data_IF_206850751679
#
_entry.id   IF_206850751679
#
_cell.length_a   1.000
_cell.length_b   1.000
_cell.length_c   1.000
_cell.angle_alpha   90.00
_cell.angle_beta   90.00
_cell.angle_gamma   90.00
#
_symmetry.space_group_name_H-M   'P 1'
#
loop_
_entity.id
_entity.type
_entity.pdbx_description
1 polymer ?
#
# COMPACT_ATOMS: atom_id res chain seq x y z
N UNK A 1 -20.66 -63.85 -63.79
CA UNK A 1 -20.66 -63.49 -62.79
C UNK A 1 -19.84 -61.88 -62.34
N UNK A 2 -20.50 -60.94 -62.61
CA UNK A 2 -19.62 -59.45 -62.45
C UNK A 2 -19.68 -59.12 -61.08
N UNK A 3 -18.47 -59.14 -60.18
CA UNK A 3 -18.29 -58.81 -58.61
C UNK A 3 -17.79 -56.92 -59.19
N UNK A 4 -19.14 -56.23 -58.31
CA UNK A 4 -18.37 -54.95 -58.55
C UNK A 4 -17.67 -54.39 -57.00
N UNK A 5 -16.74 -53.36 -57.13
CA UNK A 5 -15.92 -53.28 -55.57
C UNK A 5 -17.07 -52.59 -55.18
N UNK A 6 -17.17 -52.24 -53.61
CA UNK A 6 -17.20 -51.60 -52.80
C UNK A 6 -16.44 -50.86 -52.09
N UNK A 7 -16.44 -49.02 -53.16
CA UNK A 7 -15.32 -47.90 -52.27
C UNK A 7 -16.32 -47.79 -50.60
N UNK A 8 -15.73 -48.03 -49.92
CA UNK A 8 -15.82 -47.36 -48.23
C UNK A 8 -15.00 -45.91 -48.05
N UNK A 9 -16.05 -45.16 -47.94
CA UNK A 9 -15.97 -43.56 -47.64
C UNK A 9 -15.34 -43.43 -46.33
N UNK A 10 -14.07 -43.15 -45.84
CA UNK A 10 -13.86 -43.00 -44.93
C UNK A 10 -14.11 -41.29 -44.43
N UNK A 11 -14.92 -41.36 -43.68
CA UNK A 11 -15.33 -39.86 -42.59
C UNK A 11 -14.35 -39.51 -42.18
N UNK A 12 -13.66 -38.13 -42.53
CA UNK A 12 -12.77 -37.27 -41.31
C UNK A 12 -13.15 -37.00 -41.01
N UNK A 13 -13.90 -36.88 -39.13
CA UNK A 13 -14.45 -35.82 -38.59
C UNK A 13 -13.22 -35.14 -38.08
N UNK A 14 -13.25 -34.32 -38.53
CA UNK A 14 -12.79 -32.69 -38.16
C UNK A 14 -12.66 -32.21 -36.64
N UNK A 15 -11.93 -32.70 -35.37
CA UNK A 15 -11.95 -32.12 -34.47
C UNK A 15 -11.90 -30.45 -34.38
N UNK A 16 -13.02 -29.55 -34.59
CA UNK A 16 -12.42 -28.17 -34.09
C UNK A 16 -12.38 -27.82 -32.50
N UNK A 17 -11.11 -27.84 -32.35
CA UNK A 17 -10.02 -27.45 -30.61
C UNK A 17 -11.09 -25.88 -31.18
N UNK A 18 -12.04 -25.77 -30.53
CA UNK A 18 -12.09 -24.03 -29.70
C UNK A 18 -11.40 -24.10 -29.04
N UNK A 19 -10.24 -22.97 -28.72
CA UNK A 19 -9.51 -21.93 -28.12
C UNK A 19 -10.43 -21.28 -27.56
N UNK A 20 -11.15 -21.66 -25.95
CA UNK A 20 -11.28 -20.58 -25.23
C UNK A 20 -10.24 -19.44 -24.70
N UNK A 21 -11.16 -18.16 -25.43
CA UNK A 21 -9.90 -17.19 -24.85
C UNK A 21 -10.38 -16.72 -23.54
N UNK A 22 -9.83 -17.46 -22.58
CA UNK A 22 -10.02 -16.65 -21.11
C UNK A 22 -10.24 -15.41 -21.29
N UNK A 23 -10.88 -15.43 -20.96
CA UNK A 23 -11.14 -12.96 -20.28
C UNK A 23 -9.89 -13.27 -19.77
N UNK A 24 -8.81 -12.57 -19.91
CA UNK A 24 -8.25 -12.17 -18.47
C UNK A 24 -8.89 -11.15 -18.36
N UNK A 25 -8.86 -10.90 -16.69
CA UNK A 25 -9.32 -9.96 -15.93
C UNK A 25 -8.27 -8.92 -15.86
N UNK A 26 -8.68 -7.46 -15.93
CA UNK A 26 -7.82 -6.54 -16.33
C UNK A 26 -8.34 -5.66 -14.97
N UNK A 27 -7.38 -4.97 -14.27
CA UNK A 27 -8.12 -4.14 -13.51
C UNK A 27 -8.68 -3.31 -14.06
N UNK A 28 -9.62 -3.05 -13.31
CA UNK A 28 -10.70 -1.84 -13.44
C UNK A 28 -10.12 -0.41 -13.74
N UNK A 29 -8.86 -0.38 -12.80
CA UNK A 29 -8.15 1.39 -12.92
C UNK A 29 -6.63 0.51 -12.44
N UNK A 30 -5.45 1.81 -13.12
CA UNK A 30 -4.42 1.28 -12.97
C UNK A 30 -3.55 2.74 -13.17
N UNK A 31 -2.84 2.69 -12.05
CA UNK A 31 -1.80 3.80 -11.31
C UNK A 31 -0.46 3.64 -11.22
N UNK A 32 0.72 3.03 -12.81
CA UNK A 32 2.04 2.69 -12.79
C UNK A 32 2.40 3.64 -13.50
N UNK A 33 2.52 4.64 -13.70
CA UNK A 33 2.93 5.46 -14.07
C UNK A 33 3.66 5.60 -15.82
N UNK A 34 2.98 4.60 -16.60
CA UNK A 34 3.86 4.44 -17.74
C UNK A 34 3.10 5.61 -18.88
N UNK A 35 1.76 6.28 -18.31
CA UNK A 35 1.61 7.85 -18.95
C UNK A 35 3.11 8.68 -19.18
N UNK A 36 3.59 8.62 -18.04
CA UNK A 36 5.37 9.25 -17.87
C UNK A 36 4.79 10.32 -17.37
N UNK A 37 3.62 11.06 -16.63
CA UNK A 37 3.46 11.65 -15.41
C UNK A 37 2.10 10.98 -14.82
N UNK A 38 1.75 12.38 -14.44
CA UNK A 38 0.72 11.89 -12.85
C UNK A 38 -1.09 12.15 -12.93
N UNK A 39 -1.18 12.11 -14.80
CA UNK A 39 -2.49 11.72 -14.63
C UNK A 39 -3.68 10.34 -14.31
N UNK A 40 -2.94 9.95 -14.08
CA UNK A 40 -3.98 8.86 -13.86
C UNK A 40 -4.38 8.80 -12.26
N UNK A 41 -4.00 9.46 -11.22
CA UNK A 41 -4.49 9.93 -10.22
C UNK A 41 -5.03 10.82 -10.05
N UNK A 42 -6.54 11.23 -9.27
CA UNK A 42 -7.24 11.69 -9.02
C UNK A 42 -6.90 12.96 -8.86
N UNK A 43 -6.11 13.16 -7.13
CA UNK A 43 -5.92 14.29 -7.19
C UNK A 43 -4.15 14.19 -6.53
N UNK A 44 -3.42 15.17 -5.92
CA UNK A 44 -1.73 15.17 -5.97
C UNK A 44 -1.71 16.10 -5.39
N UNK A 45 -1.40 15.72 -3.94
CA UNK A 45 -0.74 16.85 -2.62
C UNK A 45 0.37 16.96 -2.44
N UNK A 46 0.81 18.18 -2.58
CA UNK A 46 2.09 18.39 -2.58
C UNK A 46 3.19 17.97 -4.11
N UNK A 47 2.52 18.06 -4.77
CA UNK A 47 2.53 17.78 -6.33
C UNK A 47 4.11 18.03 -6.71
N UNK A 48 4.78 19.38 -6.08
CA UNK A 48 6.01 19.47 -6.08
C UNK A 48 6.92 18.64 -5.93
N UNK A 49 6.84 17.72 -5.08
CA UNK A 49 7.59 16.97 -4.58
C UNK A 49 7.35 15.40 -5.14
N UNK A 50 6.65 15.22 -6.28
CA UNK A 50 6.54 13.79 -6.75
C UNK A 50 7.11 13.90 -8.23
N UNK A 51 7.60 12.62 -8.27
CA UNK A 51 8.25 12.81 -9.83
C UNK A 51 8.20 11.85 -10.49
N UNK A 52 8.16 11.07 -11.75
CA UNK A 52 7.59 9.88 -12.78
C UNK A 52 9.34 10.08 -13.28
N UNK A 53 9.85 8.90 -12.51
CA UNK A 53 11.30 8.13 -12.56
C UNK A 53 11.05 6.83 -13.59
N UNK A 54 13.01 6.55 -14.13
CA UNK A 54 12.84 5.68 -14.91
C UNK A 54 14.08 4.93 -14.28
N UNK A 55 14.43 5.10 -13.36
CA UNK A 55 15.64 4.31 -12.73
C UNK A 55 15.41 3.51 -11.68
N UNK A 56 14.57 3.59 -10.71
CA UNK A 56 13.80 2.58 -9.75
C UNK A 56 12.37 2.08 -9.88
N UNK A 57 11.85 0.81 -10.69
CA UNK A 57 11.16 0.55 -11.42
C UNK A 57 10.84 -0.87 -10.86
N UNK A 58 9.59 -1.25 -10.74
CA UNK A 58 9.11 -2.54 -10.54
C UNK A 58 8.32 -3.21 -11.85
N UNK A 59 7.69 -2.58 -12.20
CA UNK A 59 7.75 -3.25 -13.93
C UNK A 59 7.44 -2.07 -14.80
N UNK A 60 7.94 -2.23 -16.43
CA UNK A 60 7.38 -1.27 -17.45
C UNK A 60 8.60 -0.63 -17.37
N UNK A 61 8.30 0.77 -17.01
CA UNK A 61 9.36 1.66 -17.66
C UNK A 61 9.45 3.42 -16.27
N UNK A 62 8.17 3.06 -16.07
CA UNK A 62 7.94 4.10 -15.16
C UNK A 62 8.00 3.81 -13.77
N UNK A 63 8.13 4.69 -12.51
CA UNK A 63 7.58 4.80 -11.45
C UNK A 63 7.65 6.16 -10.53
N UNK A 64 6.56 6.20 -10.21
CA UNK A 64 6.69 7.41 -9.26
C UNK A 64 7.45 7.45 -7.83
N UNK A 65 8.21 8.69 -7.87
CA UNK A 65 9.25 9.28 -6.56
C UNK A 65 8.62 10.03 -5.95
N UNK A 66 8.63 9.90 -4.42
CA UNK A 66 7.48 10.77 -3.51
C UNK A 66 8.35 11.16 -2.68
N UNK A 67 8.97 12.46 -2.13
CA UNK A 67 9.76 12.91 -1.01
C UNK A 67 9.08 13.87 -0.20
N UNK A 68 9.17 13.08 1.05
CA UNK A 68 8.85 14.25 2.06
C UNK A 68 10.12 15.06 2.73
N UNK A 69 9.17 16.68 2.83
CA UNK A 69 10.03 17.52 3.36
C UNK A 69 9.30 18.58 4.43
N UNK A 70 9.48 19.08 5.35
CA UNK A 70 9.04 20.11 6.39
C UNK A 70 8.35 21.26 5.97
N UNK A 71 8.64 21.41 4.46
CA UNK A 71 7.77 22.53 3.70
C UNK A 71 6.56 21.71 3.08
N UNK A 72 6.32 20.76 2.98
CA UNK A 72 5.13 19.82 2.91
C UNK A 72 4.05 19.86 4.01
N UNK A 73 3.65 20.89 4.16
CA UNK A 73 2.81 21.32 5.54
C UNK A 73 1.25 21.37 4.98
N UNK A 74 0.34 20.79 5.20
CA UNK A 74 -1.00 21.17 5.49
C UNK A 74 -1.36 21.94 6.54
N UNK A 75 -2.69 23.13 5.87
CA UNK A 75 -2.64 23.98 7.10
C UNK A 75 -3.47 23.59 8.95
N UNK A 76 -3.16 22.26 8.77
CA UNK A 76 -3.04 22.13 10.36
C UNK A 76 -1.88 21.37 10.86
N UNK A 77 -0.86 21.77 10.15
CA UNK A 77 0.65 21.47 10.17
C UNK A 77 0.80 19.76 9.47
N UNK A 78 0.11 19.06 9.38
CA UNK A 78 0.42 17.85 8.83
C UNK A 78 1.29 17.80 7.66
N UNK A 79 2.74 16.86 7.83
CA UNK A 79 3.49 16.74 6.88
C UNK A 79 3.05 15.81 5.85
N UNK A 80 2.94 15.99 4.28
CA UNK A 80 2.58 14.99 3.42
C UNK A 80 2.63 15.14 2.21
N UNK A 81 3.15 14.39 1.51
CA UNK A 81 2.93 14.13 -0.02
C UNK A 81 2.44 13.01 -0.64
N UNK A 82 1.66 13.15 -1.19
CA UNK A 82 0.17 11.78 -1.61
C UNK A 82 -0.34 12.32 -2.84
N UNK A 83 -0.73 10.61 -3.65
CA UNK A 83 -1.33 10.45 -4.58
C UNK A 83 -2.76 9.53 -4.15
N UNK A 84 -3.75 10.51 -4.42
CA UNK A 84 -5.38 9.85 -4.02
C UNK A 84 -5.71 9.00 -5.80
N UNK A 85 -6.49 7.74 -5.47
CA UNK A 85 -7.20 7.61 -6.44
C UNK A 85 -8.69 7.64 -5.43
N UNK A 86 -9.51 8.01 -6.45
CA UNK A 86 -10.88 8.49 -6.21
C UNK A 86 -12.17 6.65 -7.14
N UNK A 87 -12.09 6.35 -6.99
CA UNK A 87 -12.70 5.16 -7.67
C UNK A 87 -14.36 5.45 -7.67
N UNK A 88 -15.03 5.15 -8.55
CA UNK A 88 -16.30 5.36 -8.92
C UNK A 88 -17.57 5.02 -7.54
N UNK A 89 -18.12 6.35 -7.46
CA UNK A 89 -19.06 6.06 -6.12
C UNK A 89 -19.50 4.59 -5.66
N UNK A 90 -20.44 4.36 -6.72
CA UNK A 90 -20.67 2.64 -6.32
C UNK A 90 -20.03 1.89 -5.67
N UNK A 91 -18.46 1.78 -5.91
CA UNK A 91 -17.34 0.76 -5.45
C UNK A 91 -16.99 1.34 -4.39
N UNK A 92 -17.48 1.86 -3.92
CA UNK A 92 -17.30 2.54 -1.98
C UNK A 92 -18.51 2.26 -0.84
N UNK A 93 -19.68 2.23 -2.16
CA UNK A 93 -20.98 1.95 -1.58
C UNK A 93 -21.53 1.13 -0.22
N UNK A 94 -22.49 1.03 0.51
CA UNK A 94 -22.89 0.17 1.34
C UNK A 94 -23.26 -1.15 1.02
N UNK A 95 -22.17 -2.14 1.67
CA UNK A 95 -22.25 -3.89 0.98
C UNK A 95 -21.34 -3.50 -0.46
N UNK A 96 -20.71 -2.96 -0.80
CA UNK A 96 -20.09 -3.08 -2.49
C UNK A 96 -18.70 -3.65 -1.24
N UNK A 97 -17.18 -4.24 -2.45
CA UNK A 97 -16.47 -4.88 -2.30
C UNK A 97 -15.48 -4.15 -3.35
N UNK A 98 -14.12 -3.42 -2.76
CA UNK A 98 -12.93 -3.10 -3.76
C UNK A 98 -12.07 -3.66 -3.22
N UNK A 99 -11.03 -4.52 -4.43
CA UNK A 99 -9.87 -4.46 -4.77
C UNK A 99 -9.05 -3.61 -4.61
N UNK A 100 -7.75 -3.48 -3.96
CA UNK A 100 -7.15 -2.29 -4.47
C UNK A 100 -5.34 -2.81 -4.08
N UNK A 101 -4.55 -2.68 -4.46
CA UNK A 101 -3.19 -2.80 -4.15
C UNK A 101 -2.10 -1.85 -4.61
N UNK A 102 -0.76 -1.63 -4.06
CA UNK A 102 0.22 -0.91 -4.71
C UNK A 102 1.24 -1.69 -3.92
N UNK A 103 2.63 -1.02 -4.85
CA UNK A 103 3.74 -1.57 -4.79
C UNK A 103 4.42 -0.11 -4.41
N UNK A 104 5.80 -0.69 -3.35
CA UNK A 104 6.39 0.49 -2.31
C UNK A 104 7.77 0.01 -2.75
N UNK A 105 9.00 0.63 -2.64
CA UNK A 105 9.87 0.49 -2.42
C UNK A 105 10.66 1.88 -1.32
N UNK A 106 11.14 1.38 -0.34
CA UNK A 106 12.41 2.16 0.14
C UNK A 106 13.89 2.45 0.01
N UNK A 107 14.47 3.19 -0.69
CA UNK A 107 15.83 3.43 -0.50
C UNK A 107 16.48 3.25 1.27
N UNK A 108 15.54 3.37 1.91
CA UNK A 108 16.40 3.47 3.07
C UNK A 108 15.16 3.80 4.23
N UNK A 109 15.64 2.87 5.68
CA UNK A 109 14.33 2.95 6.60
C UNK A 109 13.99 4.29 7.08
N UNK A 110 12.73 4.18 6.95
CA UNK A 110 11.87 5.59 7.69
C UNK A 110 12.12 5.83 9.01
N UNK A 111 12.27 7.15 9.62
CA UNK A 111 12.76 7.24 11.04
C UNK A 111 11.43 6.43 11.73
N UNK A 112 11.69 6.39 12.55
CA UNK A 112 11.05 6.09 14.12
C UNK A 112 10.48 6.90 14.60
N UNK A 113 10.34 7.79 14.41
CA UNK A 113 9.68 9.24 15.07
C UNK A 113 10.06 10.59 14.38
N UNK A 114 8.44 11.11 13.89
CA UNK A 114 7.46 10.54 14.19
C UNK A 114 7.02 9.56 12.87
N UNK A 115 6.11 8.26 13.47
CA UNK A 115 5.58 7.39 12.69
C UNK A 115 4.77 8.09 11.43
N UNK A 116 5.08 7.35 10.05
CA UNK A 116 4.85 7.72 8.99
C UNK A 116 3.50 6.70 8.30
N UNK A 117 2.58 6.84 7.75
CA UNK A 117 1.57 6.35 7.71
C UNK A 117 1.98 6.49 5.37
N UNK A 118 2.06 5.60 5.37
CA UNK A 118 2.02 5.22 3.39
C UNK A 118 0.82 5.11 2.67
N UNK A 119 -0.59 4.45 3.69
CA UNK A 119 -1.63 4.09 2.56
C UNK A 119 -2.51 4.25 3.68
N UNK A 120 -3.97 4.72 3.42
CA UNK A 120 -5.07 4.61 4.00
C UNK A 120 -6.64 5.24 3.66
N UNK A 121 -7.57 5.27 3.71
CA UNK A 121 -8.90 5.17 3.04
C UNK A 121 -9.36 6.52 4.11
N UNK A 122 -9.94 7.27 3.00
CA UNK A 122 -10.98 7.89 3.97
C UNK A 122 -12.22 8.60 3.55
N UNK A 123 -13.49 9.06 4.48
CA UNK A 123 -14.23 9.43 3.62
C UNK A 123 -13.92 10.42 2.93
N UNK A 124 -14.78 10.65 1.80
CA UNK A 124 -14.69 12.00 0.77
C UNK A 124 -15.24 12.88 1.82
N UNK A 125 -15.36 14.18 1.23
CA UNK A 125 -15.75 15.42 2.39
C UNK A 125 -15.84 15.62 3.86
N UNK A 126 -15.89 14.37 4.35
CA UNK A 126 -15.63 14.63 5.78
C UNK A 126 -13.96 14.17 6.81
N UNK A 127 -13.11 13.96 5.81
CA UNK A 127 -11.78 13.41 6.04
C UNK A 127 -11.52 12.51 7.10
N UNK A 128 -13.15 11.35 7.34
CA UNK A 128 -12.69 10.49 8.31
C UNK A 128 -12.07 9.49 8.01
N UNK A 129 -11.15 8.84 8.63
CA UNK A 129 -10.29 8.01 7.90
C UNK A 129 -10.86 6.46 8.87
N UNK A 130 -10.71 5.32 7.70
CA UNK A 130 -11.34 4.45 7.80
C UNK A 130 -9.90 3.15 8.61
N UNK A 131 -9.05 3.23 7.76
CA UNK A 131 -8.34 2.26 8.10
C UNK A 131 -6.60 2.97 7.27
N UNK A 132 -5.56 2.66 7.97
CA UNK A 132 -3.96 2.76 7.26
C UNK A 132 -3.23 1.88 7.94
N UNK A 133 -2.07 2.16 6.82
CA UNK A 133 -0.70 1.40 7.20
C UNK A 133 0.19 2.54 7.75
N UNK A 134 0.71 2.26 8.82
CA UNK A 134 1.65 2.77 9.03
C UNK A 134 2.88 2.45 9.83
N UNK A 135 4.19 3.08 9.38
CA UNK A 135 5.64 2.45 9.75
C UNK A 135 6.32 3.40 10.39
N UNK A 136 6.98 2.60 10.94
CA UNK A 136 8.16 3.41 12.27
C UNK A 136 9.26 2.63 11.78
N UNK A 137 10.07 3.16 11.43
CA UNK A 137 12.11 2.28 11.08
C UNK A 137 11.14 1.42 9.82
N UNK A 138 11.70 -0.14 10.11
CA UNK A 138 11.39 -1.08 9.17
C UNK A 138 9.62 -1.49 9.41
N UNK A 139 9.30 -1.19 10.54
CA UNK A 139 8.13 -2.52 11.12
C UNK A 139 6.92 -1.25 10.53
N UNK A 140 6.16 -2.15 9.90
CA UNK A 140 4.83 -1.72 9.29
C UNK A 140 3.79 -2.51 10.43
N UNK A 141 2.50 -1.80 10.35
CA UNK A 141 1.00 -1.91 10.69
C UNK A 141 0.01 -1.61 9.96
N UNK A 142 -1.02 -2.36 10.28
CA UNK A 142 -2.01 -2.79 9.42
C UNK A 142 -3.45 -2.17 10.60
N UNK A 143 -4.09 -0.98 10.63
CA UNK A 143 -5.28 -0.91 11.71
C UNK A 143 -6.51 0.27 11.01
N UNK A 144 -7.70 -0.27 11.13
CA UNK A 144 -9.23 0.17 11.13
C UNK A 144 -9.23 1.57 12.44
N UNK A 145 -9.77 2.34 12.32
CA UNK A 145 -10.21 3.28 13.09
C UNK A 145 -11.52 3.49 13.82
N UNK A 146 -12.64 2.98 12.91
CA UNK A 146 -13.53 2.59 13.37
C UNK A 146 -13.90 0.97 13.33
N UNK A 147 -15.10 0.89 14.74
CA UNK A 147 -15.80 1.70 15.71
C UNK A 147 -14.58 2.21 16.60
N UNK A 148 -13.44 1.40 16.82
CA UNK A 148 -12.18 2.08 17.63
C UNK A 148 -11.04 1.73 16.91
N UNK A 149 -10.02 2.10 17.39
CA UNK A 149 -8.96 2.07 16.96
C UNK A 149 -8.16 0.24 17.10
N UNK A 150 -7.93 -0.17 16.02
CA UNK A 150 -7.45 -2.05 16.09
C UNK A 150 -6.31 -1.86 15.53
N UNK A 151 -5.19 -2.57 16.16
CA UNK A 151 -4.53 -2.90 14.72
C UNK A 151 -4.90 -4.45 14.72
N UNK A 152 -4.52 -4.80 13.37
CA UNK A 152 -4.82 -6.12 13.07
C UNK A 152 -3.74 -7.09 12.94
N UNK A 153 -2.72 -6.21 12.83
CA UNK A 153 -1.35 -6.89 11.83
C UNK A 153 0.32 -5.98 12.14
N UNK A 154 1.02 -6.88 12.04
CA UNK A 154 2.34 -5.50 12.78
C UNK A 154 3.18 -6.63 12.28
N UNK A 155 3.98 -6.07 11.40
CA UNK A 155 5.29 -6.77 10.51
C UNK A 155 6.66 -6.07 10.89
N UNK A 156 7.18 -7.20 11.83
CA UNK A 156 8.37 -6.57 12.19
C UNK A 156 9.92 -6.56 11.75
N UNK A 157 10.52 -5.22 11.16
CA UNK A 157 11.61 -5.86 10.39
C UNK A 157 10.62 -5.87 9.03
N UNK A 158 9.76 -6.20 8.68
CA UNK A 158 9.10 -6.50 7.43
C UNK A 158 9.32 -5.49 6.13
N UNK A 159 9.12 -4.08 6.10
CA UNK A 159 9.84 -3.78 5.29
C UNK A 159 10.99 -3.38 4.62
N UNK A 160 12.33 -4.08 4.30
CA UNK A 160 13.58 -4.56 4.12
C UNK A 160 13.86 -3.16 2.71
N UNK A 161 14.57 -1.98 3.35
CA UNK A 161 15.20 -0.77 2.30
C UNK A 161 15.84 -1.93 1.15
N UNK A 162 15.84 -1.21 0.22
CA UNK A 162 16.15 -1.59 -1.20
C UNK A 162 15.44 -2.78 -1.51
N UNK A 163 14.07 -3.17 -1.50
CA UNK A 163 13.65 -4.06 -1.73
C UNK A 163 11.63 -3.72 -2.26
N UNK A 164 11.36 -4.38 -3.03
CA UNK A 164 9.80 -3.89 -3.33
C UNK A 164 8.82 -4.89 -2.55
N UNK A 165 8.63 -3.90 -1.98
CA UNK A 165 7.08 -4.37 -0.84
C UNK A 165 5.42 -4.58 -1.92
N UNK A 166 5.31 -5.57 -1.84
CA UNK A 166 3.50 -5.07 -2.50
C UNK A 166 2.35 -5.21 -1.25
N UNK A 167 1.43 -4.48 -0.96
CA UNK A 167 1.11 -4.31 -0.33
C UNK A 167 -0.65 -4.28 -0.84
N UNK A 168 -1.76 -5.41 -0.49
CA UNK A 168 -2.63 -5.44 -1.65
C UNK A 168 -4.04 -5.58 -0.12
N UNK A 169 -4.94 -5.31 -0.67
CA UNK A 169 -6.27 -5.65 0.15
C UNK A 169 -7.69 -6.15 -0.44
N UNK A 170 -8.62 -6.27 0.15
CA UNK A 170 -10.04 -6.15 -0.13
C UNK A 170 -10.39 -5.67 0.95
N UNK A 171 -11.40 -4.94 0.99
CA UNK A 171 -12.71 -4.04 1.56
C UNK A 171 -14.39 -4.66 1.25
N UNK A 172 -14.93 -5.23 2.22
CA UNK A 172 -16.24 -4.96 2.19
C UNK A 172 -17.21 -3.72 2.87
N UNK A 173 -17.45 -2.99 1.89
CA UNK A 173 -17.46 -2.01 3.09
C UNK A 173 -19.34 -1.43 3.89
N UNK A 174 -18.91 -1.25 4.82
CA UNK A 174 -20.23 -1.44 5.58
C UNK A 174 -20.27 -0.56 6.72
N UNK A 175 -21.61 0.56 6.93
CA UNK A 175 -21.18 1.08 8.24
C UNK A 175 -21.58 0.32 9.41
N UNK A 176 -21.64 -0.93 9.15
CA UNK A 176 -22.26 -1.59 10.18
C UNK A 176 -20.46 -2.64 10.49
N UNK A 177 -20.03 -2.44 11.87
CA UNK A 177 -19.24 -3.10 12.39
C UNK A 177 -18.74 -4.71 11.53
N UNK A 178 -19.93 -5.45 11.94
CA UNK A 178 -20.46 -6.87 11.93
C UNK A 178 -20.55 -7.51 10.04
N UNK A 179 -20.70 -6.51 9.74
CA UNK A 179 -20.85 -6.24 8.16
C UNK A 179 -19.92 -5.98 7.49
N UNK A 180 -18.88 -5.50 7.65
CA UNK A 180 -17.67 -4.59 7.07
C UNK A 180 -16.91 -5.63 7.31
N UNK A 181 -15.62 -5.77 6.28
CA UNK A 181 -14.53 -6.74 6.97
C UNK A 181 -13.34 -6.47 5.58
N UNK A 182 -11.91 -6.57 6.22
CA UNK A 182 -10.39 -6.32 5.32
C UNK A 182 -10.25 -7.54 5.35
N UNK A 183 -9.91 -7.98 4.38
CA UNK A 183 -8.65 -9.06 3.85
C UNK A 183 -7.08 -8.32 3.87
N UNK A 184 -6.42 -8.39 4.20
CA UNK A 184 -4.40 -7.58 3.89
C UNK A 184 -3.54 -8.70 3.46
N UNK A 185 -2.78 -8.84 2.52
CA UNK A 185 -1.71 -9.71 2.01
C UNK A 185 -0.50 -8.20 2.33
N UNK A 186 0.59 -8.64 2.29
CA UNK A 186 1.82 -8.29 2.31
C UNK A 186 3.04 -9.28 1.78
N UNK A 187 3.13 -8.80 0.80
CA UNK A 187 4.53 -9.99 -0.26
C UNK A 187 3.82 -11.29 -0.60
N UNK A 188 2.35 -11.35 -0.87
CA UNK A 188 1.52 -12.66 -1.16
C UNK A 188 1.09 -13.05 -0.19
N UNK A 189 1.77 -12.77 1.43
CA UNK A 189 1.09 -13.70 2.33
C UNK A 189 -0.05 -12.68 2.77
N UNK A 190 -1.28 -13.82 3.39
CA UNK A 190 -2.31 -13.08 3.56
C UNK A 190 -2.12 -13.00 5.10
N UNK A 191 -2.08 -11.45 5.81
CA UNK A 191 -1.84 -11.48 7.23
C UNK A 191 -2.66 -10.69 7.76
N UNK A 192 -4.06 -10.88 6.85
CA UNK A 192 -5.42 -10.51 7.86
C UNK A 192 -6.14 -10.78 7.16
N UNK A 193 -7.11 -11.79 7.95
CA UNK A 193 -8.07 -12.66 7.45
C UNK A 193 -9.56 -11.73 8.13
N UNK A 194 -10.57 -11.59 6.86
CA UNK A 194 -12.27 -11.02 7.47
C UNK A 194 -11.90 -10.44 8.45
N UNK A 195 -11.18 -9.56 8.89
CA UNK A 195 -11.29 -8.55 10.46
C UNK A 195 -12.42 -7.81 9.79
N UNK A 196 -13.43 -8.50 11.00
CA UNK A 196 -14.71 -7.55 10.98
C UNK A 196 -14.34 -5.79 11.28
N UNK A 197 -14.56 -5.04 10.68
CA UNK A 197 -14.52 -3.36 11.02
C UNK A 197 -15.50 -2.60 10.37
N UNK A 198 -16.00 -1.41 11.02
CA UNK A 198 -16.44 -0.37 10.17
C UNK A 198 -16.06 0.30 9.43
N UNK A 199 -16.48 -0.46 7.99
CA UNK A 199 -15.23 0.39 7.01
C UNK A 199 -15.91 1.27 6.33
N UNK A 200 -17.00 1.59 6.48
CA UNK A 200 -17.61 2.76 6.24
C UNK A 200 -18.19 3.99 7.75
N UNK A 201 -17.28 5.28 7.43
CA UNK A 201 -18.12 6.22 8.52
C UNK A 201 -19.33 6.74 8.11
N UNK A 202 -19.90 7.05 6.87
CA UNK A 202 -20.74 7.67 6.09
C UNK A 202 -21.48 7.37 4.43
N UNK A 203 -22.29 8.20 4.21
CA UNK A 203 -22.91 7.55 2.86
C UNK A 203 -21.44 8.21 1.79
N UNK A 204 -20.65 9.61 1.83
CA UNK A 204 -19.87 9.62 1.16
C UNK A 204 -19.06 8.96 0.49
N UNK A 205 -18.51 8.29 -1.00
CA UNK A 205 -17.57 7.64 -1.42
C UNK A 205 -16.21 7.94 -0.69
N UNK A 206 -15.39 7.04 -0.58
CA UNK A 206 -14.35 6.57 0.18
C UNK A 206 -13.40 6.62 -0.66
N UNK A 207 -11.88 7.63 -0.40
CA UNK A 207 -10.84 7.33 -1.54
C UNK A 207 -9.68 6.98 -0.67
N UNK A 208 -8.73 6.42 -1.35
CA UNK A 208 -7.40 5.91 -0.91
C UNK A 208 -6.76 6.83 -1.49
N UNK A 209 -6.05 7.16 -0.26
CA UNK A 209 -4.93 7.74 -0.46
C UNK A 209 -3.17 7.13 -0.17
N UNK A 210 -2.20 7.13 -1.42
CA UNK A 210 -0.92 6.44 -1.12
C UNK A 210 0.09 7.58 -1.17
N UNK A 211 1.14 7.23 -0.03
CA UNK A 211 2.43 8.20 -0.07
C UNK A 211 3.23 8.37 1.22
N UNK A 212 3.42 9.57 1.41
CA UNK A 212 4.21 9.94 2.96
C UNK A 212 3.01 10.63 3.69
N UNK A 213 3.04 10.78 4.82
CA UNK A 213 2.05 11.51 5.79
C UNK A 213 3.05 11.19 7.39
N UNK A 214 2.84 12.32 8.08
CA UNK A 214 3.87 12.56 9.25
C UNK A 214 2.76 13.43 9.91
N UNK A 215 2.25 13.24 11.09
CA UNK A 215 1.45 14.22 12.30
C UNK A 215 2.50 14.95 12.20
N UNK A 216 1.73 16.58 12.98
CA UNK A 216 2.41 17.81 13.10
C UNK A 216 4.01 17.58 13.83
N UNK A 217 4.84 17.75 13.28
CA UNK A 217 6.32 17.40 14.02
C UNK A 217 7.09 17.77 12.68
N UNK A 218 8.39 18.53 13.77
CA UNK A 218 9.54 19.00 12.31
C UNK A 218 10.19 17.76 12.52
N UNK A 219 11.24 17.18 11.27
CA UNK A 219 11.64 15.85 11.37
C UNK A 219 13.30 16.17 10.51
N UNK A 220 14.04 15.89 10.63
CA UNK A 220 15.31 15.67 10.23
C UNK A 220 15.64 14.89 9.08
N UNK A 221 15.29 14.29 8.90
CA UNK A 221 15.01 12.87 7.62
C UNK A 221 14.59 13.48 6.68
N UNK A 222 15.04 12.70 5.46
CA UNK A 222 14.14 13.16 4.26
C UNK A 222 14.00 11.95 3.60
N UNK A 223 12.43 11.50 4.30
CA UNK A 223 12.51 10.25 3.68
C UNK A 223 11.94 10.10 2.22
N UNK A 224 12.38 9.21 1.14
CA UNK A 224 12.12 8.71 -0.22
C UNK A 224 11.18 7.54 -0.11
N UNK A 225 10.12 7.70 -0.98
CA UNK A 225 9.25 6.36 -1.16
C UNK A 225 8.95 6.52 -2.62
N UNK A 226 9.21 4.86 -3.50
CA UNK A 226 8.82 5.21 -4.82
C UNK A 226 7.88 4.02 -4.57
N UNK A 227 6.90 4.80 -5.73
CA UNK A 227 5.13 3.69 -5.47
C UNK A 227 5.49 3.12 -7.30
N UNK A 228 4.74 1.92 -7.36
CA UNK A 228 4.59 1.53 -8.99
C UNK A 228 3.31 0.47 -8.28
N UNK A 229 2.36 -0.12 -9.70
CA UNK A 229 1.68 -0.86 -9.84
C UNK A 229 0.49 -0.59 -8.72
N UNK A 230 -0.12 0.82 -8.60
CA UNK A 230 -1.31 0.87 -8.16
C UNK A 230 -2.43 0.36 -8.96
N UNK A 231 -3.49 -0.70 -8.61
CA UNK A 231 -4.47 -1.21 -9.03
C UNK A 231 -5.26 -1.33 -8.36
N UNK A 232 -6.92 -0.94 -9.00
CA UNK A 232 -8.26 -1.16 -8.39
C UNK A 232 -8.63 -2.16 -8.88
N UNK A 233 -9.32 -3.68 -8.69
CA UNK A 233 -9.84 -4.70 -9.49
C UNK A 233 -11.24 -4.87 -9.05
N UNK A 234 -11.58 -5.99 -9.29
CA UNK A 234 -12.94 -6.87 -8.85
C UNK A 234 -12.49 -8.40 -8.02
N UNK A 235 -11.30 -8.29 -8.38
CA UNK A 235 -11.07 -9.86 -7.59
C UNK A 235 -9.23 -9.79 -7.07
N UNK A 236 -9.14 -10.96 -6.15
CA UNK A 236 -7.86 -11.15 -6.16
C UNK A 236 -7.09 -11.03 -7.46
N UNK A 237 -7.11 -11.95 -8.22
CA UNK A 237 -6.43 -12.52 -9.61
C UNK A 237 -6.01 -10.69 -10.43
N UNK A 238 -6.86 -9.51 -10.28
CA UNK A 238 -6.52 -8.29 -10.77
C UNK A 238 -5.83 -7.76 -10.04
N UNK A 239 -5.72 -7.39 -8.40
CA UNK A 239 -5.03 -6.81 -7.84
C UNK A 239 -3.33 -7.52 -7.89
N UNK A 240 -3.07 -8.75 -8.06
CA UNK A 240 -2.48 -9.71 -7.91
C UNK A 240 -1.30 -9.15 -6.39
N UNK A 241 -1.70 -10.18 -5.25
CA UNK A 241 -1.16 -9.48 -4.11
C UNK A 241 0.06 -10.17 -4.02
N UNK A 242 1.19 -11.20 -4.57
CA UNK A 242 2.24 -11.43 -4.65
C UNK A 242 2.95 -10.84 -5.39
N UNK A 243 2.99 -9.79 -5.88
CA UNK A 243 3.75 -9.08 -7.29
C UNK A 243 5.13 -8.14 -6.68
N UNK A 244 6.21 -9.15 -6.68
CA UNK A 244 7.47 -8.46 -6.88
C UNK A 244 7.76 -10.24 -7.46
N UNK A 245 8.29 -10.10 -8.92
CA UNK A 245 9.57 -10.34 -9.09
C UNK A 245 10.05 -9.85 -10.47
N UNK A 246 11.36 -8.65 -10.71
CA UNK A 246 12.24 -8.65 -11.36
C UNK A 246 13.55 -7.65 -10.49
N UNK A 247 14.43 -7.83 -10.63
CA UNK A 247 15.14 -8.24 -9.10
C UNK A 247 15.65 -6.94 -9.24
N UNK A 248 15.50 -6.02 -8.13
CA UNK A 248 16.60 -5.38 -7.06
C UNK A 248 17.28 -4.21 -7.86
N UNK A 249 17.17 -2.65 -8.01
CA UNK A 249 17.88 -1.97 -8.45
C UNK A 249 19.36 -1.73 -7.77
N UNK A 250 20.07 -2.45 -8.59
CA UNK A 250 21.73 -2.68 -8.67
C UNK A 250 21.89 -2.30 -10.29
N UNK A 251 22.52 -1.17 -10.12
CA UNK A 251 23.45 -0.99 -11.54
C UNK A 251 23.65 -0.99 -12.67
N UNK A 252 23.30 -0.23 -13.87
CA UNK A 252 23.60 -0.13 -15.18
C UNK A 252 23.35 0.85 -16.05
N UNK A 253 24.21 1.82 -15.83
CA UNK A 253 25.10 2.81 -16.45
C UNK A 253 25.56 2.66 -17.62
N UNK A 254 24.92 2.18 -18.88
CA UNK A 254 25.20 1.24 -19.84
C UNK A 254 24.86 1.83 -21.45
N UNK A 255 25.41 3.14 -22.02
CA UNK A 255 26.02 3.10 -23.46
C UNK A 255 24.66 3.64 -24.01
N UNK A 256 24.45 4.90 -24.52
CA UNK A 256 24.32 5.82 -25.72
C UNK A 256 25.56 5.38 -26.81
N UNK A 257 25.34 5.11 -27.66
CA UNK A 257 26.74 4.83 -28.31
C UNK A 257 26.20 4.08 -29.75
N UNK A 258 25.88 4.77 -30.54
CA UNK A 258 26.01 3.94 -32.35
C UNK A 258 26.89 3.79 -33.06
N UNK A 259 26.72 3.29 -34.28
CA UNK A 259 27.72 3.56 -35.75
C UNK A 259 27.97 2.49 -36.19
N UNK A 260 27.48 1.97 -36.92
CA UNK A 260 28.07 0.89 -38.06
C UNK A 260 29.41 1.85 -38.70
N UNK A 261 30.59 0.83 -38.86
CA UNK A 261 31.37 0.76 -39.56
C UNK A 261 32.24 -0.29 -40.05
N UNK A 262 32.70 -0.85 -40.85
CA UNK A 262 34.34 -1.50 -41.59
C UNK A 262 34.94 -1.90 -40.66
N UNK A 263 35.40 -3.09 -41.09
CA UNK A 263 36.31 -3.41 -41.37
C UNK A 263 38.11 -4.25 -40.90
N UNK A 264 38.19 -5.62 -41.16
CA UNK A 264 39.72 -5.41 -41.53
C UNK A 264 40.24 -6.36 -40.52
N UNK A 265 40.70 -7.42 -40.42
CA UNK A 265 42.32 -8.17 -40.67
C UNK A 265 43.47 -7.90 -39.78
N UNK A 266 44.16 -9.44 -39.05
CA UNK A 266 45.35 -9.19 -38.82
C UNK A 266 45.58 -9.44 -37.29
N UNK A 267 46.29 -10.93 -37.07
CA UNK A 267 47.27 -10.86 -36.05
C UNK A 267 46.96 -11.82 -35.42
N UNK A 268 47.60 -12.75 -35.95
CA UNK A 268 48.58 -14.21 -34.97
C UNK A 268 49.42 -13.61 -33.97
N UNK A 269 49.80 -13.91 -32.47
CA UNK A 269 50.72 -14.23 -31.97
C UNK A 269 50.64 -15.47 -30.86
N UNK A 270 51.79 -16.09 -30.72
CA UNK A 270 52.02 -17.09 -29.57
C UNK A 270 51.86 -16.81 -28.43
N UNK A 271 52.12 -18.34 -27.81
CA UNK A 271 51.65 -17.52 -26.22
C UNK A 271 52.74 -17.81 -25.37
N UNK A 272 53.06 -17.76 -24.21
CA UNK A 272 53.94 -18.00 -23.22
C UNK A 272 53.61 -18.18 -22.04
N UNK A 273 53.52 -19.47 -21.68
CA UNK A 273 53.56 -19.93 -19.91
C UNK A 273 54.43 -19.35 -18.90
N UNK A 274 53.75 -19.00 -17.71
CA UNK A 274 54.27 -18.51 -16.66
C UNK A 274 54.04 -19.37 -15.21
N UNK A 275 54.26 -20.35 -14.56
CA UNK A 275 54.28 -20.85 -13.40
C UNK A 275 54.80 -20.10 -12.20
N UNK A 276 53.83 -19.79 -11.27
CA UNK A 276 54.38 -19.46 -10.21
C UNK A 276 53.83 -18.79 -8.80
N UNK A 277 53.90 -18.59 -8.09
CA UNK A 277 54.20 -18.31 -6.46
C UNK A 277 53.48 -18.33 -5.67
N UNK A 278 52.81 -19.02 -4.56
CA UNK A 278 52.73 -19.43 -3.21
C UNK A 278 53.38 -18.50 -2.19
N UNK A 279 52.67 -17.40 -1.64
CA UNK A 279 52.69 -16.32 -0.55
C UNK A 279 52.53 -17.14 0.47
N UNK A 280 52.76 -17.21 1.77
CA UNK A 280 52.29 -17.59 3.14
C UNK A 280 52.42 -16.01 4.12
N UNK A 281 50.89 -15.99 4.69
CA UNK A 281 50.90 -14.70 5.10
C UNK A 281 51.09 -15.22 6.50
N UNK A 282 52.13 -15.18 7.84
CA UNK A 282 51.74 -15.10 9.14
C UNK A 282 51.00 -13.99 9.35
N UNK A 283 50.73 -13.95 10.51
CA UNK A 283 50.80 -12.55 11.94
C UNK A 283 49.50 -13.14 12.47
N UNK A 284 50.18 -13.66 13.80
CA UNK A 284 49.80 -13.45 15.47
C UNK A 284 48.88 -12.26 15.69
N UNK A 285 48.09 -12.12 16.42
CA UNK A 285 47.88 -11.41 17.57
C UNK A 285 47.13 -11.69 18.60
N UNK A 286 47.22 -12.10 19.43
CA UNK A 286 46.97 -12.41 21.19
C UNK A 286 46.01 -11.45 21.72
N UNK A 287 44.88 -11.50 22.23
CA UNK A 287 44.22 -10.35 23.18
C UNK A 287 43.21 -10.82 24.14
N UNK A 288 43.85 -11.31 25.51
CA UNK A 288 42.64 -11.51 26.42
C UNK A 288 42.65 -10.45 27.10
N UNK A 289 40.97 -10.08 27.33
CA UNK A 289 40.58 -8.96 28.31
C UNK A 289 39.40 -9.46 28.93
N UNK A 290 39.60 -10.09 30.52
CA UNK A 290 38.43 -10.38 31.00
C UNK A 290 37.79 -8.83 32.09
N UNK A 291 36.98 -8.20 31.87
CA UNK A 291 36.16 -7.58 33.28
C UNK A 291 34.97 -7.77 33.64
N UNK A 292 34.38 -8.40 35.09
CA UNK A 292 33.26 -8.02 35.37
C UNK A 292 32.88 -6.92 36.56
N UNK A 293 31.92 -7.09 36.79
CA UNK A 293 30.94 -6.01 38.16
C UNK A 293 29.69 -6.34 37.57
N UNK A 294 29.20 -6.39 38.92
CA UNK A 294 28.79 -6.11 40.37
C UNK A 294 28.34 -4.57 40.13
N UNK A 295 27.20 -4.67 40.50
CA UNK A 295 26.10 -4.90 41.48
C UNK A 295 25.67 -4.39 42.45
N UNK A 296 24.74 -3.22 42.87
CA UNK A 296 24.37 -2.55 43.90
C UNK A 296 22.98 -2.42 44.22
N UNK A 297 21.99 -3.11 45.04
CA UNK A 297 21.07 -2.75 45.59
C UNK A 297 20.60 -1.93 46.64
N UNK A 298 19.69 -1.10 47.14
CA UNK A 298 19.22 -0.38 48.13
C UNK A 298 18.49 0.73 48.30
N UNK A 299 17.17 0.51 48.86
CA UNK A 299 16.17 0.09 49.58
C UNK A 299 15.72 1.57 50.08
N UNK A 300 14.71 1.74 50.19
CA UNK A 300 12.98 1.99 51.21
C UNK A 300 13.49 3.55 52.22
N UNK A 301 11.83 3.33 52.33
CA UNK A 301 11.12 4.41 53.22
C UNK A 301 10.91 5.87 53.30
N UNK A 302 10.03 6.65 53.06
CA UNK A 302 8.84 6.58 54.46
C UNK A 302 7.90 7.07 54.43
N UNK A 303 6.70 7.10 55.14
CA UNK A 303 5.36 7.40 55.44
C UNK A 303 5.14 8.84 55.39
N UNK A 304 4.04 9.51 55.24
CA UNK A 304 2.95 10.59 55.68
C UNK A 304 1.48 10.88 55.32
N UNK A 305 0.56 10.82 56.01
CA UNK A 305 -0.53 11.16 55.77
C UNK A 305 -0.89 12.64 56.11
N UNK A 306 -2.06 12.85 55.57
CA UNK A 306 -2.76 14.03 56.40
C UNK A 306 -3.76 15.14 55.47
N UNK A 307 -4.91 14.93 55.58
CA UNK A 307 -6.11 15.50 55.31
C UNK A 307 -6.09 17.14 55.77
N UNK A 308 -6.93 18.00 55.09
CA UNK A 308 -7.41 19.15 54.93
C UNK A 308 -7.68 19.61 53.84
N UNK A 309 -9.03 20.50 53.81
CA UNK A 309 -9.93 21.23 53.20
C UNK A 309 -10.28 22.78 53.54
N UNK A 310 -10.75 23.67 53.01
CA UNK A 310 -10.56 23.96 52.05
C UNK A 310 -10.01 25.42 51.72
N UNK A 311 -9.40 25.80 50.62
CA UNK A 311 -9.23 27.16 50.26
C UNK A 311 -9.45 27.54 48.89
N UNK A 312 -10.44 28.88 48.84
CA UNK A 312 -11.16 29.35 47.45
C UNK A 312 -9.37 29.71 46.95
N UNK A 313 -9.12 29.66 45.99
CA UNK A 313 -8.43 30.46 44.85
C UNK A 313 -8.53 29.95 43.50
N UNK A 314 -8.53 31.38 42.77
CA UNK A 314 -8.62 31.87 41.66
C UNK A 314 -7.36 31.76 40.30
N UNK A 315 -8.04 31.74 39.13
CA UNK A 315 -7.08 31.56 37.82
C UNK A 315 -6.00 30.29 37.91
N UNK A 316 -5.71 29.81 36.99
CA UNK A 316 -5.93 29.96 34.83
C UNK A 316 -6.08 28.49 34.61
N UNK A 317 -6.68 28.41 33.81
CA UNK A 317 -7.18 26.96 33.05
C UNK A 317 -6.99 27.53 31.28
N UNK A 318 -5.76 27.08 30.57
CA UNK A 318 -6.24 27.10 29.37
C UNK A 318 -6.32 25.70 28.97
N UNK A 319 -7.56 25.22 28.59
CA UNK A 319 -8.07 23.95 28.35
C UNK A 319 -9.22 24.03 27.29
N UNK A 320 -8.30 23.91 25.92
CA UNK A 320 -9.21 24.01 24.52
C UNK A 320 -9.98 22.82 24.65
N UNK A 321 -11.51 22.52 25.40
CA UNK A 321 -12.66 21.62 24.97
C UNK A 321 -13.72 22.29 23.39
N UNK A 322 -14.07 21.56 22.63
CA UNK A 322 -14.97 21.93 21.67
C UNK A 322 -16.13 21.63 22.12
N UNK A 323 -16.94 22.20 22.94
CA UNK A 323 -18.42 21.94 23.04
C UNK A 323 -18.95 22.98 22.56
N UNK A 324 -19.51 22.34 21.42
CA UNK A 324 -20.73 23.55 20.24
C UNK A 324 -22.21 23.52 21.20
N UNK A 325 -22.55 24.85 21.05
CA UNK A 325 -23.66 25.13 21.60
C UNK A 325 -24.49 25.24 20.42
N UNK A 326 -26.02 25.10 20.83
CA UNK A 326 -27.19 24.78 19.70
C UNK A 326 -27.97 26.92 18.88
N UNK A 327 -28.63 26.48 18.18
CA UNK A 327 -29.61 26.64 17.97
C UNK A 327 -30.30 28.01 17.95
N UNK A 328 -30.93 28.38 16.81
CA UNK A 328 -32.48 28.61 17.08
C UNK A 328 -33.28 28.41 15.69
N UNK A 329 -34.74 27.08 15.75
CA UNK A 329 -35.80 27.52 15.13
C UNK A 329 -36.18 26.88 14.13
N UNK A 330 -37.54 25.93 14.65
CA UNK A 330 -38.35 25.27 13.85
C UNK A 330 -39.28 25.97 13.19
N UNK A 331 -39.60 25.47 12.15
CA UNK A 331 -41.19 25.69 12.45
C UNK A 331 -41.85 23.97 11.25
N UNK A 332 -42.78 23.40 12.04
CA UNK A 332 -43.20 21.80 11.78
C UNK A 332 -44.63 22.57 11.52
N UNK A 333 -45.55 20.84 10.91
CA UNK A 333 -45.20 20.22 9.92
C UNK A 333 -46.67 20.11 8.93
N UNK A 334 -46.08 19.17 8.30
CA UNK A 334 -46.78 18.93 6.79
C UNK A 334 -46.99 17.42 6.58
N UNK A 335 -48.25 16.59 7.01
CA UNK A 335 -48.49 14.66 6.78
C UNK A 335 -48.45 14.72 5.00
N UNK A 336 -48.01 13.36 4.83
CA UNK A 336 -48.93 12.88 3.90
C UNK A 336 -48.25 11.15 4.56
N UNK A 337 -49.07 10.41 4.21
CA UNK A 337 -49.63 9.10 4.55
C UNK A 337 -49.34 8.54 2.66
N UNK A 338 -48.88 6.84 2.71
CA UNK A 338 -49.48 6.77 1.47
C UNK A 338 -48.81 5.29 0.96
N UNK A 339 -48.69 4.03 1.41
CA UNK A 339 -48.61 3.07 1.58
C UNK A 339 -48.61 2.75 -0.11
N UNK A 340 -47.87 1.38 -0.53
CA UNK A 340 -48.35 0.34 -0.97
C UNK A 340 -47.15 -0.40 -1.86
N UNK A 341 -47.54 -1.52 -1.44
CA UNK A 341 -46.89 -3.33 -1.30
C UNK A 341 -46.72 -3.74 -2.99
N UNK A 342 -45.48 -4.31 -3.10
CA UNK A 342 -45.25 -5.58 -3.49
C UNK A 342 -45.51 -5.53 -5.52
N UNK A 343 -44.33 -6.10 -6.08
CA UNK A 343 -44.30 -7.39 -6.92
C UNK A 343 -43.27 -7.40 -7.53
N UNK A 344 -42.99 -8.82 -7.05
CA UNK A 344 -41.70 -9.64 -7.85
C UNK A 344 -41.79 -10.09 -9.22
N UNK A 345 -40.75 -9.98 -10.25
CA UNK A 345 -40.69 -10.64 -11.20
C UNK A 345 -39.55 -11.14 -11.47
N UNK A 346 -38.80 -12.57 -10.96
CA UNK A 346 -37.68 -13.53 -11.62
C UNK A 346 -37.91 -13.71 -13.03
N UNK A 347 -37.43 -13.68 -14.11
CA UNK A 347 -37.20 -14.29 -14.90
C UNK A 347 -35.58 -14.73 -15.15
N UNK A 348 -35.79 -16.32 -15.17
CA UNK A 348 -34.94 -17.75 -15.74
C UNK A 348 -35.11 -17.50 -17.39
N UNK A 349 -34.03 -17.46 -18.25
CA UNK A 349 -33.71 -17.96 -19.49
C UNK A 349 -33.08 -19.34 -19.27
N UNK A 350 -33.81 -19.62 -20.32
CA UNK A 350 -33.45 -21.34 -20.83
C UNK A 350 -32.29 -21.81 -21.61
N UNK A 351 -31.54 -22.23 -20.80
CA UNK A 351 -30.72 -23.02 -22.05
C UNK A 351 -31.48 -23.90 -23.27
N UNK A 352 -30.94 -23.30 -23.93
CA UNK A 352 -30.40 -24.14 -25.51
C UNK A 352 -29.42 -24.33 -26.16
#
# INVERSE_FOLDING_TARGET
MRLAPRLVSLSAAALTFAAAAGASAAPVWTGDFETGDLSQWSYKLNEQNISVVNTTVLQGRSAGQIRLTNDATWPNGIKRVELQHRPADARTAEGAETYFAWSIYLPEALAADPPTQIGYWESLNTYSQMMSFEVVGRDISFATRKPMNKVHWQGSGALTPGVWHRIAMHIQWSKNAGQGSVDVWFDGEQVVTAASAQTLNDDNPHITQVGLLRNPSEFTDSPILFLDDAVEGDSLEDIRPGLPSGEGGGGGAGGAGGTENTGGAGGEASGTTGTGTSVPATSTSTGTGTAASTGSTGQASSTGTGAGAPGEGEQTDEGCSCRAVGSPGAPAPGALAGLVIALAFARRRPRR
#
